data_IF_875075245707
#
_entry.id   IF_875075245707
#
_cell.length_a   1.000
_cell.length_b   1.000
_cell.length_c   1.000
_cell.angle_alpha   90.00
_cell.angle_beta   90.00
_cell.angle_gamma   90.00
#
_symmetry.space_group_name_H-M   'P 1'
#
loop_
_entity.id
_entity.type
_entity.pdbx_description
1 polymer ?
#
# COMPACT_ATOMS: atom_id res chain seq x y z
N UNK A 1 3.22 13.95 10.41
CA UNK A 1 2.07 14.20 10.93
C UNK A 1 1.25 13.50 10.48
N UNK A 2 0.74 12.83 11.57
CA UNK A 2 -0.30 11.84 11.18
C UNK A 2 -1.40 13.33 10.80
N UNK A 3 -2.34 13.22 9.87
CA UNK A 3 -3.73 13.59 10.05
C UNK A 3 -4.67 13.36 10.69
N UNK A 4 -5.59 14.27 11.74
CA UNK A 4 -6.57 13.91 12.68
C UNK A 4 -7.51 13.08 11.32
N UNK A 5 -7.83 11.85 11.61
CA UNK A 5 -9.25 11.22 10.91
C UNK A 5 -9.12 9.68 11.54
N UNK A 6 -9.73 8.76 11.10
CA UNK A 6 -10.20 7.33 11.23
C UNK A 6 -9.48 6.20 10.59
N UNK A 7 -8.89 6.01 11.02
CA UNK A 7 -8.36 4.81 10.46
C UNK A 7 -9.04 3.01 10.51
N UNK A 8 -8.71 2.55 9.55
CA UNK A 8 -9.68 1.10 9.89
C UNK A 8 -8.66 0.04 9.30
N UNK A 9 -8.54 -1.03 9.93
CA UNK A 9 -7.44 -1.97 9.85
C UNK A 9 -8.67 -3.09 9.18
N UNK A 10 -8.13 -4.36 8.41
CA UNK A 10 -8.92 -5.24 8.38
C UNK A 10 -7.84 -6.71 7.98
N UNK A 11 -8.32 -7.71 9.32
CA UNK A 11 -7.49 -8.60 8.94
C UNK A 11 -8.43 -9.99 8.45
N UNK A 12 -7.98 -10.64 7.20
CA UNK A 12 -8.68 -11.56 6.73
C UNK A 12 -7.83 -12.87 6.89
N UNK A 13 -8.39 -13.44 7.97
CA UNK A 13 -7.77 -14.54 8.55
C UNK A 13 -8.48 -16.13 8.18
N UNK A 14 -7.89 -16.85 7.93
CA UNK A 14 -8.32 -18.16 7.63
C UNK A 14 -9.61 -18.80 8.88
N UNK A 15 -9.47 -18.27 10.26
CA UNK A 15 -10.55 -18.34 11.37
C UNK A 15 -11.19 -18.04 11.65
N UNK A 16 -10.96 -16.24 11.37
CA UNK A 16 -11.78 -15.22 12.05
C UNK A 16 -11.33 -13.80 10.94
N UNK A 17 -12.16 -13.10 10.92
CA UNK A 17 -11.99 -11.61 9.95
C UNK A 17 -12.07 -10.53 11.18
N UNK A 18 -11.06 -9.76 11.34
CA UNK A 18 -11.22 -8.90 12.22
C UNK A 18 -11.30 -7.52 11.80
N UNK A 19 -11.36 -6.74 12.70
CA UNK A 19 -11.23 -4.48 12.10
C UNK A 19 -11.06 -4.53 13.51
N UNK A 20 -10.60 -3.06 13.06
CA UNK A 20 -10.27 -2.89 14.66
C UNK A 20 -10.55 -1.42 13.77
N UNK A 21 -10.91 -0.11 14.16
CA UNK A 21 -11.54 1.39 14.21
C UNK A 21 -10.41 2.22 14.90
N UNK A 22 -9.41 3.11 14.61
CA UNK A 22 -8.73 3.93 15.22
C UNK A 22 -9.07 5.54 15.01
N UNK A 23 -9.35 6.09 16.05
CA UNK A 23 -9.42 7.70 15.97
C UNK A 23 -8.05 8.20 15.97
N UNK A 24 -7.20 9.40 15.65
CA UNK A 24 -6.56 10.04 15.93
C UNK A 24 -6.92 11.26 15.78
N UNK A 25 -6.59 11.52 17.39
CA UNK A 25 -6.50 13.10 18.01
C UNK A 25 -5.06 13.70 18.54
N UNK A 26 -5.01 14.89 18.06
CA UNK A 26 -3.61 15.25 19.14
C UNK A 26 -2.02 14.01 18.87
N UNK A 27 -2.39 13.01 17.67
CA UNK A 27 -1.20 12.29 17.63
C UNK A 27 -1.33 11.33 18.57
N UNK A 28 -2.40 10.83 18.91
CA UNK A 28 -2.84 9.99 19.76
C UNK A 28 -3.45 9.12 19.15
N UNK A 29 -3.50 7.10 18.72
CA UNK A 29 -4.55 6.51 18.67
C UNK A 29 -5.31 6.46 19.43
N UNK A 30 -6.64 6.45 19.28
CA UNK A 30 -7.77 5.94 20.33
C UNK A 30 -8.49 4.51 19.43
N UNK A 31 -8.90 3.34 20.28
CA UNK A 31 -9.51 2.73 19.21
C UNK A 31 -10.87 2.54 20.05
N UNK A 32 -11.65 3.07 18.95
CA UNK A 32 -13.44 2.99 19.02
C UNK A 32 -13.80 1.85 18.70
N UNK A 33 -13.47 1.20 18.09
CA UNK A 33 -14.50 -0.42 17.16
C UNK A 33 -13.71 -1.05 17.22
N UNK A 34 -13.89 -2.49 17.40
CA UNK A 34 -13.45 -3.52 17.28
C UNK A 34 -14.50 -4.80 16.98
N UNK A 35 -14.31 -5.49 16.26
CA UNK A 35 -14.88 -6.95 15.58
C UNK A 35 -14.17 -7.75 15.12
N UNK A 36 -14.67 -9.00 15.99
CA UNK A 36 -14.05 -10.48 15.50
C UNK A 36 -15.34 -11.66 14.89
N UNK A 37 -14.70 -11.85 13.66
CA UNK A 37 -16.43 -12.38 12.85
C UNK A 37 -15.88 -14.37 12.79
N UNK A 38 -16.24 -15.39 12.80
CA UNK A 38 -15.85 -16.37 12.37
C UNK A 38 -15.43 -16.35 10.63
N UNK A 39 -14.41 -16.56 10.05
CA UNK A 39 -14.12 -16.36 8.44
C UNK A 39 -14.77 -17.96 7.87
N UNK A 40 -15.02 -16.98 6.71
CA UNK A 40 -15.74 -18.03 5.66
C UNK A 40 -15.35 -17.87 4.23
N UNK A 41 -15.29 -18.95 3.36
CA UNK A 41 -14.31 -18.78 2.14
C UNK A 41 -12.87 -18.35 2.03
N UNK A 42 -12.02 -18.26 2.63
CA UNK A 42 -11.18 -17.94 3.00
C UNK A 42 -10.36 -19.04 3.70
N UNK A 43 -8.74 -19.61 3.08
CA UNK A 43 -7.91 -21.28 3.24
C UNK A 43 -6.45 -20.05 2.77
N UNK A 44 -5.96 -20.71 4.45
CA UNK A 44 -4.33 -19.79 4.41
C UNK A 44 -4.34 -18.62 3.76
N UNK A 45 -4.89 -17.96 4.40
CA UNK A 45 -5.33 -15.88 3.92
C UNK A 45 -5.77 -15.75 2.65
N UNK A 46 -5.60 -16.94 1.90
CA UNK A 46 -6.71 -16.87 -0.03
C UNK A 46 -7.60 -16.79 0.16
N UNK A 47 -8.84 -16.04 -0.26
CA UNK A 47 -10.26 -16.15 -0.78
C UNK A 47 -9.99 -17.59 -1.86
N UNK A 48 -10.74 -18.48 -1.22
CA UNK A 48 -11.47 -19.78 -2.17
C UNK A 48 -13.06 -19.52 -2.31
N UNK A 49 -13.45 -18.43 -1.67
CA UNK A 49 -15.27 -18.88 -1.85
C UNK A 49 -15.33 -16.79 -1.79
N UNK A 50 -15.45 -16.20 -2.85
CA UNK A 50 -15.62 -14.74 -2.62
C UNK A 50 -17.07 -14.22 -1.68
N UNK A 51 -18.37 -14.65 -2.51
CA UNK A 51 -19.50 -14.67 -2.06
C UNK A 51 -19.39 -14.47 0.12
N UNK A 52 -19.10 -16.28 -0.08
CA UNK A 52 -18.61 -16.08 1.76
C UNK A 52 -17.63 -15.99 2.42
N UNK A 53 -16.66 -15.06 1.61
CA UNK A 53 -15.84 -14.40 2.46
C UNK A 53 -16.49 -12.70 2.13
N UNK A 54 -17.27 -12.74 1.18
CA UNK A 54 -17.30 -11.37 1.45
C UNK A 54 -18.86 -10.72 2.18
N UNK A 55 -19.34 -11.82 3.07
CA UNK A 55 -20.49 -11.80 3.72
C UNK A 55 -19.84 -11.86 5.13
N UNK A 56 -18.34 -12.31 5.37
CA UNK A 56 -18.12 -12.44 6.60
C UNK A 56 -17.57 -10.98 6.59
N UNK A 57 -16.63 -10.90 5.88
CA UNK A 57 -16.26 -9.47 5.72
C UNK A 57 -16.97 -8.24 5.93
N UNK A 58 -18.26 -8.20 5.27
CA UNK A 58 -19.58 -7.41 5.38
C UNK A 58 -19.91 -7.70 7.11
N UNK A 59 -20.38 -8.57 8.02
CA UNK A 59 -20.76 -8.67 8.74
C UNK A 59 -19.46 -8.32 10.32
N UNK A 60 -17.84 -8.64 9.66
CA UNK A 60 -17.07 -7.95 10.64
C UNK A 60 -17.04 -6.64 10.84
N UNK A 61 -17.33 -5.86 9.25
CA UNK A 61 -17.84 -4.32 9.35
C UNK A 61 -18.54 -3.86 9.89
N UNK A 62 -19.50 -4.26 9.68
CA UNK A 62 -21.16 -3.30 10.48
C UNK A 62 -20.79 -3.62 11.56
N UNK A 63 -20.60 -4.77 12.69
CA UNK A 63 -20.18 -4.72 14.30
C UNK A 63 -19.10 -3.60 14.78
N UNK A 64 -18.11 -3.46 13.70
CA UNK A 64 -16.92 -2.42 13.96
C UNK A 64 -17.77 -1.26 13.91
N UNK A 65 -18.64 -0.70 12.86
CA UNK A 65 -19.63 0.56 13.00
C UNK A 65 -20.59 0.78 13.99
N UNK A 66 -20.93 -0.25 14.19
CA UNK A 66 -21.87 -0.16 15.09
C UNK A 66 -21.51 -0.04 16.55
N UNK A 67 -20.18 -0.19 16.99
CA UNK A 67 -19.57 0.14 17.88
C UNK A 67 -18.65 1.09 18.09
N UNK A 68 -18.16 1.69 16.86
CA UNK A 68 -17.38 2.84 16.52
C UNK A 68 -18.25 3.59 16.46
N UNK A 69 -19.78 3.99 16.22
CA UNK A 69 -20.20 5.18 15.84
C UNK A 69 -20.13 6.03 14.40
N UNK A 70 -19.40 4.91 13.59
CA UNK A 70 -19.19 5.80 12.34
C UNK A 70 -19.58 5.05 11.49
N UNK A 71 -19.43 5.45 9.44
CA UNK A 71 -19.15 4.42 8.70
C UNK A 71 -18.27 4.55 8.07
N UNK A 72 -17.61 2.87 7.78
CA UNK A 72 -16.09 2.67 7.45
C UNK A 72 -16.30 3.24 5.83
N UNK A 73 -15.83 3.98 4.69
CA UNK A 73 -15.62 4.42 3.57
C UNK A 73 -14.26 3.42 2.84
N UNK A 74 -13.12 3.42 3.63
CA UNK A 74 -11.88 2.92 3.53
C UNK A 74 -11.22 1.74 4.37
N UNK A 75 -10.74 0.77 4.04
CA UNK A 75 -10.06 -0.40 4.67
C UNK A 75 -8.33 -0.07 4.64
N UNK A 76 -7.41 -0.36 5.32
CA UNK A 76 -6.35 -1.19 5.03
C UNK A 76 -6.19 -2.17 5.35
N UNK A 77 -5.55 -3.16 4.19
CA UNK A 77 -5.63 -4.99 4.59
C UNK A 77 -4.39 -5.26 4.46
N UNK A 78 -4.78 -5.90 5.97
CA UNK A 78 -3.55 -6.69 5.73
C UNK A 78 -3.07 -8.15 4.70
N UNK A 79 -2.01 -7.67 4.25
CA UNK A 79 -1.23 -9.10 2.90
C UNK A 79 -0.60 -10.15 4.11
N UNK A 80 -0.85 -11.58 3.93
CA UNK A 80 0.19 -12.51 4.05
C UNK A 80 1.33 -12.14 3.04
N UNK A 81 2.77 -12.23 4.28
CA UNK A 81 4.31 -11.89 3.58
C UNK A 81 4.46 -13.17 2.94
N UNK A 82 3.94 -14.15 2.92
CA UNK A 82 4.17 -15.30 1.76
C UNK A 82 3.47 -15.24 0.76
N UNK A 83 3.03 -14.24 0.11
CA UNK A 83 2.32 -13.50 -0.60
C UNK A 83 2.96 -12.51 -1.55
N UNK A 84 4.13 -11.81 -1.10
CA UNK A 84 4.56 -11.03 -1.44
C UNK A 84 6.07 -11.56 -2.03
N UNK A 85 6.40 -10.85 -3.06
CA UNK A 85 8.09 -10.47 -3.56
C UNK A 85 8.37 -9.17 -3.81
N UNK A 86 9.26 -9.32 -3.05
CA UNK A 86 9.98 -7.94 -2.54
C UNK A 86 11.56 -8.03 -3.82
N UNK A 87 11.49 -7.14 -4.83
CA UNK A 87 13.09 -6.73 -5.75
C UNK A 87 13.35 -5.23 -5.55
N UNK A 88 15.01 -5.42 -5.85
CA UNK A 88 15.51 -4.25 -6.04
C UNK A 88 14.82 -3.81 -7.36
N UNK A 89 14.58 -2.59 -7.53
CA UNK A 89 14.31 -1.51 -8.66
C UNK A 89 15.39 -0.16 -8.67
N UNK A 90 15.35 -0.04 -9.63
CA UNK A 90 15.94 1.63 -10.31
C UNK A 90 15.55 2.38 -11.45
N UNK A 91 15.20 3.34 -11.21
CA UNK A 91 14.47 4.54 -12.38
C UNK A 91 15.31 5.33 -12.52
N UNK A 92 15.74 6.12 -13.99
CA UNK A 92 16.75 7.32 -14.41
C UNK A 92 15.59 7.60 -15.18
N UNK A 93 16.28 9.21 -14.92
CA UNK A 93 15.62 10.22 -16.28
C UNK A 93 16.38 11.25 -16.26
N UNK A 94 16.53 11.94 -17.39
CA UNK A 94 16.98 13.19 -17.61
C UNK A 94 15.95 13.97 -16.88
N UNK A 95 16.68 15.46 -16.13
CA UNK A 95 16.20 16.59 -15.80
C UNK A 95 15.67 17.57 -17.22
N UNK A 96 14.13 17.67 -17.40
CA UNK A 96 14.09 18.47 -18.64
C UNK A 96 13.73 19.61 -18.00
N UNK A 97 13.44 20.35 -17.04
CA UNK A 97 13.58 21.94 -16.61
C UNK A 97 14.48 22.39 -17.69
N UNK A 98 14.35 23.74 -17.58
CA UNK A 98 15.53 24.64 -18.29
C UNK A 98 16.75 24.92 -17.13
N UNK A 99 16.00 25.57 -16.31
CA UNK A 99 16.95 25.42 -15.06
C UNK A 99 17.52 24.66 -14.07
N UNK A 100 17.58 23.46 -14.97
CA UNK A 100 18.06 22.11 -14.22
C UNK A 100 17.71 21.69 -13.06
N UNK A 101 16.86 22.47 -12.15
CA UNK A 101 16.31 22.64 -10.79
C UNK A 101 15.25 21.03 -10.94
N UNK A 102 15.45 20.39 -10.04
CA UNK A 102 14.54 19.24 -9.87
C UNK A 102 13.58 19.48 -9.18
N UNK A 103 12.16 18.97 -9.84
CA UNK A 103 10.89 19.44 -9.27
C UNK A 103 9.78 17.97 -9.10
N UNK A 104 9.11 18.49 -8.21
CA UNK A 104 7.69 16.94 -8.23
C UNK A 104 7.63 16.24 -9.74
N UNK A 105 7.79 16.87 -10.67
CA UNK A 105 7.24 15.97 -11.68
C UNK A 105 8.36 14.82 -12.17
N UNK A 106 9.47 15.32 -11.69
CA UNK A 106 10.92 14.74 -12.15
C UNK A 106 10.91 13.50 -11.10
N UNK A 107 10.82 13.67 -9.97
CA UNK A 107 10.51 13.18 -8.79
C UNK A 107 9.70 11.61 -9.45
N UNK A 108 8.17 12.30 -9.56
CA UNK A 108 7.45 11.33 -9.98
C UNK A 108 7.76 10.52 -11.69
N UNK A 109 8.05 11.46 -12.39
CA UNK A 109 8.82 10.46 -13.14
C UNK A 109 10.07 9.42 -13.25
N UNK A 110 10.70 9.47 -12.47
CA UNK A 110 12.18 8.33 -11.88
C UNK A 110 11.18 7.54 -11.21
N UNK A 111 10.34 7.52 -10.45
CA UNK A 111 9.58 6.47 -9.76
C UNK A 111 8.80 5.38 -10.81
N UNK A 112 8.22 6.25 -12.19
CA UNK A 112 7.54 5.65 -13.04
C UNK A 112 8.12 4.93 -13.50
N UNK A 113 9.76 5.30 -13.79
CA UNK A 113 10.23 4.94 -15.02
C UNK A 113 11.08 3.72 -14.27
N UNK A 114 11.41 3.30 -12.60
CA UNK A 114 11.67 2.34 -11.92
C UNK A 114 10.24 1.18 -12.16
N UNK A 115 9.10 1.48 -12.30
CA UNK A 115 8.16 0.79 -12.91
C UNK A 115 7.85 0.00 -13.84
N UNK A 116 8.86 0.10 -14.63
CA UNK A 116 9.02 -0.48 -16.17
C UNK A 116 9.65 -1.53 -16.21
N UNK A 117 10.38 -2.42 -15.46
CA UNK A 117 10.92 -3.44 -15.03
C UNK A 117 9.66 -4.48 -15.32
N UNK A 118 10.03 -5.25 -16.38
CA UNK A 118 9.38 -6.88 -16.29
C UNK A 118 8.93 -7.05 -15.65
N UNK A 119 7.43 -6.86 -15.09
CA UNK A 119 6.75 -7.70 -14.19
C UNK A 119 5.64 -8.67 -14.90
N UNK A 120 6.08 -10.23 -14.57
CA UNK A 120 5.28 -11.19 -15.32
C UNK A 120 3.68 -11.27 -14.84
N UNK A 121 2.72 -11.38 -16.07
CA UNK A 121 1.37 -10.92 -16.03
C UNK A 121 0.62 -11.09 -14.68
N UNK A 122 1.42 -12.72 -14.22
CA UNK A 122 0.86 -13.58 -13.02
C UNK A 122 1.24 -12.69 -11.90
N UNK A 123 1.56 -11.74 -11.70
CA UNK A 123 1.72 -10.82 -10.40
C UNK A 123 1.80 -9.22 -10.87
N UNK A 124 1.06 -8.39 -10.01
CA UNK A 124 1.10 -6.93 -10.05
C UNK A 124 1.79 -6.32 -9.19
N UNK A 125 2.23 -4.98 -9.26
CA UNK A 125 2.84 -4.22 -8.35
C UNK A 125 1.94 -3.74 -7.23
N UNK A 126 2.20 -3.95 -6.02
CA UNK A 126 1.46 -3.52 -4.90
C UNK A 126 1.96 -2.02 -4.41
N UNK A 127 3.08 -1.98 -4.39
CA UNK A 127 3.38 -0.50 -3.49
C UNK A 127 5.43 -0.62 -4.60
N UNK A 128 5.52 0.53 -4.86
CA UNK A 128 7.29 1.39 -4.61
C UNK A 128 7.65 1.82 -3.69
N UNK A 129 8.85 1.11 -2.85
CA UNK A 129 9.59 2.20 -1.93
C UNK A 129 10.98 3.10 -2.40
N UNK A 130 10.45 4.18 -2.60
CA UNK A 130 12.06 4.43 -3.13
C UNK A 130 13.32 4.66 -1.55
N UNK A 131 14.26 4.34 -1.33
CA UNK A 131 15.48 4.00 -1.00
C UNK A 131 16.09 5.24 -0.44
N UNK A 132 16.97 5.51 -2.01
CA UNK A 132 17.53 6.99 -2.26
C UNK A 132 17.49 7.41 -3.60
N UNK A 133 17.46 8.60 -3.99
CA UNK A 133 17.91 8.97 -5.53
C UNK A 133 19.46 9.31 -5.19
N UNK A 134 19.55 9.22 -6.31
CA UNK A 134 21.14 10.41 -7.05
C UNK A 134 21.10 11.00 -8.27
N UNK A 135 21.84 12.34 -7.75
CA UNK A 135 21.69 13.21 -8.96
C UNK A 135 23.18 13.06 -9.29
N UNK A 136 23.45 13.19 -10.44
CA UNK A 136 24.31 13.12 -11.48
C UNK A 136 25.86 12.46 -10.83
N UNK A 137 25.24 11.16 -10.05
CA UNK A 137 26.21 10.31 -9.60
C UNK A 137 25.82 10.37 -7.93
N UNK A 138 25.56 11.18 -7.49
CA UNK A 138 25.98 11.81 -5.83
C UNK A 138 24.62 10.86 -5.50
N UNK A 139 25.27 10.17 -4.34
CA UNK A 139 24.00 8.90 -3.93
C UNK A 139 23.88 9.43 -2.59
N UNK A 140 22.66 8.61 -1.81
CA UNK A 140 22.21 9.21 -0.66
C UNK A 140 21.34 9.93 -0.60
N UNK A 141 20.59 10.96 -1.43
CA UNK A 141 20.12 11.88 -1.40
C UNK A 141 18.72 11.19 -1.25
N UNK A 142 18.09 11.46 0.41
CA UNK A 142 16.57 11.25 0.76
C UNK A 142 15.98 11.68 -0.21
N UNK A 143 15.97 13.03 -0.67
CA UNK A 143 14.81 14.28 -0.97
C UNK A 143 15.14 15.31 -2.34
N UNK A 144 15.04 14.73 -3.50
CA UNK A 144 16.34 15.60 -4.51
C UNK A 144 15.56 16.94 -4.79
N UNK A 145 14.38 17.25 -4.51
CA UNK A 145 13.43 18.47 -4.83
C UNK A 145 14.27 19.77 -4.72
N UNK A 146 14.67 20.92 -5.59
CA UNK A 146 15.25 21.82 -5.42
C UNK A 146 16.51 21.55 -5.63
N UNK A 147 17.27 20.74 -6.07
CA UNK A 147 18.40 20.22 -6.10
C UNK A 147 18.90 20.47 -7.76
N UNK A 148 20.08 21.17 -7.68
CA UNK A 148 20.38 21.29 -9.22
C UNK A 148 20.99 20.22 -9.68
N UNK A 149 20.10 19.37 -10.75
CA UNK A 149 20.97 18.38 -11.66
C UNK A 149 20.41 18.09 -13.26
N UNK A 150 21.35 17.41 -14.19
CA UNK A 150 21.11 17.05 -15.63
C UNK A 150 20.45 15.60 -15.35
N UNK A 151 20.56 14.80 -14.25
CA UNK A 151 20.18 13.16 -14.20
C UNK A 151 19.81 12.90 -13.14
N UNK A 152 18.42 12.66 -12.38
CA UNK A 152 17.94 11.82 -11.51
C UNK A 152 17.78 10.53 -11.91
N UNK A 153 18.52 9.92 -10.77
CA UNK A 153 18.22 8.34 -10.56
C UNK A 153 17.32 7.67 -9.36
N UNK A 154 16.78 6.37 -8.94
CA UNK A 154 15.83 6.27 -7.97
C UNK A 154 16.72 4.71 -8.18
N UNK A 155 17.04 4.39 -6.65
CA UNK A 155 16.69 3.17 -5.99
C UNK A 155 15.84 2.95 -5.29
N UNK A 156 15.53 1.80 -5.27
CA UNK A 156 14.38 0.97 -4.14
C UNK A 156 13.81 -0.07 -4.28
N UNK A 157 12.96 -0.33 -3.46
CA UNK A 157 11.98 -1.93 -3.56
C UNK A 157 10.46 -1.46 -4.36
N UNK A 158 10.51 -2.69 -5.24
CA UNK A 158 9.21 -2.71 -5.55
C UNK A 158 8.50 -4.45 -5.16
N UNK A 159 7.39 -3.96 -4.25
CA UNK A 159 6.03 -4.78 -3.97
C UNK A 159 5.26 -5.21 -4.94
N UNK A 160 5.54 -6.75 -5.33
CA UNK A 160 4.71 -7.48 -6.15
C UNK A 160 3.70 -8.31 -5.22
N UNK A 161 2.80 -8.63 -5.83
CA UNK A 161 1.84 -9.80 -5.22
C UNK A 161 1.12 -10.62 -6.38
N UNK A 162 0.46 -12.20 -6.41
CA UNK A 162 -0.17 -12.35 -7.47
C UNK A 162 -1.33 -11.87 -7.54
N UNK A 163 -1.36 -11.50 -9.35
CA UNK A 163 -2.93 -10.85 -9.44
C UNK A 163 -3.85 -11.26 -9.63
N UNK A 164 -3.96 -12.87 -9.92
CA UNK A 164 -5.69 -13.31 -9.23
C UNK A 164 -5.74 -13.09 -7.80
N UNK A 165 -5.45 -13.63 -6.89
CA UNK A 165 -5.43 -13.57 -5.41
C UNK A 165 -5.70 -11.77 -5.07
N UNK A 166 -4.68 -11.07 -4.93
CA UNK A 166 -5.29 -9.24 -5.16
C UNK A 166 -6.24 -9.06 -5.99
N UNK A 167 -6.73 -9.76 -7.15
CA UNK A 167 -7.93 -9.03 -7.66
C UNK A 167 -9.35 -10.13 -7.22
N UNK A 168 -9.13 -11.32 -6.63
CA UNK A 168 -10.29 -11.62 -5.81
C UNK A 168 -10.42 -11.13 -4.86
N UNK A 169 -9.22 -10.32 -3.92
CA UNK A 169 -9.71 -9.98 -2.70
C UNK A 169 -10.53 -8.57 -2.71
N UNK A 170 -10.27 -7.71 -4.16
CA UNK A 170 -10.84 -6.58 -4.46
C UNK A 170 -11.78 -6.43 -4.71
N UNK A 171 -12.49 -7.73 -5.06
CA UNK A 171 -13.90 -8.24 -4.96
C UNK A 171 -14.82 -8.10 -4.08
N UNK A 172 -13.96 -8.60 -2.88
CA UNK A 172 -14.95 -9.17 -1.78
C UNK A 172 -14.95 -7.86 -0.98
#
# INVERSE_FOLDING_TARGET
>A
MARDGFFTGLDIGTSSIKVLVAEFIDGSMNVIGVSNVKSSGVKDGIIVDIDAAAKSIKTAIEQAEEKAGIVIEQVNVGLPANLLQIEPTQGMIPVSSESKEIKDEDVESVVRSALTKSITPEREVISLVPEEFIVDGFQGIHDPRGMMGIRLEMRGLIYTGPTTILHNLRKT
#
